data_IF_146566640488
#
_entry.id   IF_146566640488
#
_cell.length_a   1.000
_cell.length_b   1.000
_cell.length_c   1.000
_cell.angle_alpha   90.00
_cell.angle_beta   90.00
_cell.angle_gamma   90.00
#
_symmetry.space_group_name_H-M   'P 1'
#
loop_
_entity.id
_entity.type
_entity.pdbx_description
1 polymer ?
#
# COMPACT_ATOMS: atom_id res chain seq x y z
N UNK A 1 -25.60 -4.46 -3.94
CA UNK A 1 -26.02 -4.53 -2.39
C UNK A 1 -24.80 -4.80 -1.83
N UNK A 2 -24.35 -3.29 -0.95
CA UNK A 2 -23.19 -3.48 -0.70
C UNK A 2 -23.51 -4.43 0.63
N UNK A 3 -22.79 -5.10 1.47
CA UNK A 3 -22.55 -5.96 2.40
C UNK A 3 -22.90 -5.13 3.81
N UNK A 4 -21.90 -3.96 3.70
CA UNK A 4 -21.39 -2.89 4.93
C UNK A 4 -22.54 -1.74 4.42
N UNK A 5 -23.01 -0.67 5.31
CA UNK A 5 -23.46 0.35 5.12
C UNK A 5 -21.94 1.31 4.75
N UNK A 6 -20.77 1.16 5.25
CA UNK A 6 -19.89 1.35 4.56
C UNK A 6 -18.56 1.56 3.10
N UNK A 7 -19.48 0.19 2.68
CA UNK A 7 -19.06 -0.03 1.04
C UNK A 7 -20.20 0.40 0.14
N UNK A 8 -21.01 1.65 0.61
CA UNK A 8 -21.69 2.26 0.22
C UNK A 8 -21.51 3.49 -0.34
N UNK A 9 -21.62 3.78 -1.77
CA UNK A 9 -21.24 5.24 -2.59
C UNK A 9 -22.15 6.52 -1.88
N UNK A 10 -23.06 6.17 -1.12
CA UNK A 10 -24.24 6.84 -0.80
C UNK A 10 -23.97 7.02 0.48
N UNK A 11 -24.25 6.08 1.44
CA UNK A 11 -24.49 5.87 2.82
C UNK A 11 -23.12 6.25 3.66
N UNK A 12 -21.66 5.39 2.49
CA UNK A 12 -20.44 5.40 3.52
C UNK A 12 -19.94 6.81 4.34
N UNK A 13 -20.40 8.08 3.75
CA UNK A 13 -19.75 9.18 4.22
C UNK A 13 -20.43 9.40 5.37
N UNK A 14 -22.04 8.87 6.03
CA UNK A 14 -22.60 9.06 7.14
C UNK A 14 -22.00 8.16 8.34
N UNK A 15 -21.43 6.63 7.82
CA UNK A 15 -20.87 5.84 9.11
C UNK A 15 -19.27 5.68 8.57
N UNK A 16 -18.56 6.22 8.33
CA UNK A 16 -17.22 6.52 8.10
C UNK A 16 -16.35 7.93 7.41
N UNK A 17 -15.48 8.35 8.27
CA UNK A 17 -14.48 8.97 8.26
C UNK A 17 -13.52 8.88 6.94
N UNK A 18 -13.83 9.55 5.76
CA UNK A 18 -13.03 9.71 4.72
C UNK A 18 -11.95 9.44 4.68
N UNK A 19 -11.36 10.05 5.34
CA UNK A 19 -9.56 10.30 5.55
C UNK A 19 -9.35 8.46 6.34
N UNK A 20 -9.82 8.27 7.33
CA UNK A 20 -9.60 6.86 7.74
C UNK A 20 -10.66 5.46 6.78
N UNK A 21 -10.98 5.83 6.08
CA UNK A 21 -11.98 4.91 5.10
C UNK A 21 -10.97 4.64 4.06
N UNK A 22 -9.83 5.85 3.51
CA UNK A 22 -8.99 5.43 2.35
C UNK A 22 -8.04 4.83 2.95
N UNK A 23 -7.29 5.30 4.36
CA UNK A 23 -6.25 4.13 5.53
C UNK A 23 -6.47 2.88 4.90
N UNK A 24 -7.77 1.87 4.99
CA UNK A 24 -8.18 0.97 5.15
C UNK A 24 -8.25 0.43 3.51
N UNK A 25 -8.19 1.04 2.36
CA UNK A 25 -8.75 1.03 1.25
C UNK A 25 -7.93 -0.09 0.51
N UNK A 26 -8.37 -0.99 -0.29
CA UNK A 26 -7.69 -2.19 -0.82
C UNK A 26 -5.84 -1.79 -1.61
N UNK A 27 -6.49 -0.43 -2.16
CA UNK A 27 -5.52 0.65 -3.03
C UNK A 27 -4.65 0.67 -2.09
N UNK A 28 -4.64 1.19 -0.82
CA UNK A 28 -3.95 1.98 0.04
C UNK A 28 -2.82 0.65 0.82
N UNK A 29 -3.98 0.02 0.96
CA UNK A 29 -3.04 -1.97 1.55
C UNK A 29 -2.19 -1.99 0.54
N UNK A 30 -2.35 -2.22 -0.54
CA UNK A 30 -1.35 -2.58 -1.80
C UNK A 30 0.02 -1.65 -1.77
N UNK A 31 -0.51 -0.33 -1.91
CA UNK A 31 0.95 0.71 -1.62
C UNK A 31 1.42 0.47 -0.63
N UNK A 32 0.66 0.06 1.21
CA UNK A 32 1.97 0.18 1.85
C UNK A 32 2.68 -1.17 1.94
N UNK A 33 2.03 -2.52 0.91
CA UNK A 33 3.00 -3.65 0.85
C UNK A 33 4.03 -3.19 -0.28
N UNK A 34 3.77 -2.53 -1.30
CA UNK A 34 4.91 -2.09 -1.86
C UNK A 34 6.35 -1.02 -1.36
N UNK A 35 5.44 -0.17 -0.24
CA UNK A 35 6.47 0.59 0.33
C UNK A 35 7.51 -0.65 1.42
N UNK A 36 6.75 -1.31 1.81
CA UNK A 36 7.31 -2.48 2.43
C UNK A 36 8.62 -2.66 1.85
N UNK A 37 8.13 -3.80 0.64
CA UNK A 37 8.99 -4.76 -0.02
C UNK A 37 9.84 -3.45 -0.44
N UNK A 38 9.71 -1.93 -1.44
CA UNK A 38 11.10 -1.69 -1.56
C UNK A 38 12.16 -1.22 -0.60
N UNK A 39 11.95 -0.44 0.41
CA UNK A 39 12.34 -0.36 1.75
C UNK A 39 12.97 -1.82 2.02
N UNK A 40 12.69 -3.06 2.11
CA UNK A 40 13.46 -4.55 2.10
C UNK A 40 14.31 -4.28 1.36
N UNK A 41 13.89 -4.31 -0.35
CA UNK A 41 14.67 -4.39 -1.49
C UNK A 41 16.04 -3.55 -1.31
N UNK A 42 15.96 -2.38 -0.38
CA UNK A 42 17.21 -0.96 -0.38
C UNK A 42 18.07 -1.88 0.69
N UNK A 43 17.44 -2.56 1.60
CA UNK A 43 18.30 -3.04 2.84
C UNK A 43 19.00 -3.96 2.20
N UNK A 44 18.33 -5.27 1.42
CA UNK A 44 19.12 -6.48 0.86
C UNK A 44 20.02 -6.11 0.03
N UNK A 45 19.93 -5.09 -1.20
CA UNK A 45 20.86 -4.25 -1.95
C UNK A 45 22.47 -4.08 -1.20
N UNK A 46 22.25 -3.01 -0.36
CA UNK A 46 22.66 -2.39 0.32
C UNK A 46 23.65 -3.62 1.49
N UNK A 47 23.57 -4.63 1.83
CA UNK A 47 23.81 -6.11 2.51
C UNK A 47 24.40 -6.80 1.35
N UNK A 48 24.12 -6.51 -0.03
CA UNK A 48 24.48 -7.88 -1.14
C UNK A 48 24.03 -8.93 -1.20
N UNK A 49 22.54 -9.12 -0.71
CA UNK A 49 21.47 -10.02 -0.78
C UNK A 49 21.28 -10.25 -1.84
N UNK A 50 21.03 -8.74 -2.95
CA UNK A 50 20.86 -8.85 -4.16
C UNK A 50 21.43 -8.03 -4.89
N UNK A 51 21.17 -7.88 -5.92
CA UNK A 51 22.38 -6.94 -6.80
C UNK A 51 21.60 -5.69 -6.44
N UNK A 52 22.54 -4.65 -6.28
CA UNK A 52 22.37 -3.32 -5.91
C UNK A 52 21.42 -2.55 -6.78
N UNK A 53 21.98 -2.92 -8.20
CA UNK A 53 21.15 -2.69 -9.65
C UNK A 53 19.33 -3.23 -9.84
N UNK A 54 19.20 -4.35 -8.91
CA UNK A 54 17.85 -4.86 -8.78
C UNK A 54 17.12 -4.03 -7.88
N UNK A 55 17.91 -3.59 -6.54
CA UNK A 55 17.46 -3.08 -5.44
C UNK A 55 16.42 -1.97 -6.04
N UNK A 56 17.79 -0.63 -6.35
CA UNK A 56 17.26 0.21 -7.07
C UNK A 56 15.88 0.15 -8.23
N UNK A 57 15.81 -0.83 -8.89
CA UNK A 57 14.93 -0.96 -10.02
C UNK A 57 13.78 -1.06 -9.42
N UNK A 58 13.28 -2.03 -7.81
CA UNK A 58 12.37 -2.04 -7.17
C UNK A 58 11.88 -0.94 -6.38
N UNK A 59 13.06 -0.41 -5.79
CA UNK A 59 12.63 1.42 -5.10
C UNK A 59 11.87 2.11 -6.09
N UNK A 60 12.73 2.24 -7.44
CA UNK A 60 11.83 3.19 -8.27
C UNK A 60 10.70 2.71 -8.66
N UNK A 61 9.93 1.79 -8.65
CA UNK A 61 8.94 0.73 -9.57
C UNK A 61 7.70 0.92 -7.92
N UNK A 62 8.16 1.13 -7.16
CA UNK A 62 7.21 1.42 -5.48
C UNK A 62 6.46 2.77 -5.88
#
# INVERSE_FOLDING_TARGET
MPFSPTDSTIYAPLFSDPSLANIFSDQQFVRDMLTVEAALAEVQGRLGVIPEAAAAKIVAGA
#
